data_IF_681320645073
#
_entry.id   IF_681320645073
#
_cell.length_a   1.000
_cell.length_b   1.000
_cell.length_c   1.000
_cell.angle_alpha   90.00
_cell.angle_beta   90.00
_cell.angle_gamma   90.00
#
_symmetry.space_group_name_H-M   'P 1'
#
loop_
_entity.id
_entity.type
_entity.pdbx_description
1 polymer ?
#
# COMPACT_ATOMS: atom_id res chain seq x y z
N UNK A 1 -46.63 -35.73 -24.78
CA UNK A 1 -45.13 -36.20 -26.09
C UNK A 1 -44.28 -35.45 -26.14
N UNK A 2 -43.45 -35.64 -25.38
CA UNK A 2 -42.07 -35.56 -25.02
C UNK A 2 -40.51 -33.95 -25.29
N UNK A 3 -40.31 -33.37 -24.39
CA UNK A 3 -39.65 -32.68 -25.18
C UNK A 3 -38.14 -32.84 -24.99
N UNK A 4 -37.31 -33.15 -25.78
CA UNK A 4 -36.17 -33.98 -25.64
C UNK A 4 -35.15 -32.11 -26.05
N UNK A 5 -34.76 -31.87 -25.20
CA UNK A 5 -33.40 -30.68 -24.85
C UNK A 5 -32.17 -31.39 -24.80
N UNK A 6 -31.27 -31.59 -25.87
CA UNK A 6 -30.14 -32.00 -25.48
C UNK A 6 -28.97 -30.95 -24.03
N UNK A 7 -28.57 -31.78 -22.97
CA UNK A 7 -28.05 -31.53 -21.79
C UNK A 7 -26.66 -31.20 -22.43
N UNK A 8 -26.06 -29.61 -22.60
CA UNK A 8 -24.77 -29.55 -23.19
C UNK A 8 -23.88 -30.18 -22.05
N UNK A 9 -22.80 -30.99 -22.21
CA UNK A 9 -21.74 -31.76 -21.83
C UNK A 9 -20.74 -30.49 -20.44
N UNK A 10 -20.99 -30.59 -19.14
CA UNK A 10 -20.01 -30.37 -18.74
C UNK A 10 -18.59 -29.84 -18.73
N UNK A 11 -18.58 -29.06 -19.23
CA UNK A 11 -16.48 -28.25 -19.01
C UNK A 11 -16.19 -28.26 -17.81
N UNK A 12 -15.28 -28.94 -17.27
CA UNK A 12 -14.86 -29.47 -16.20
C UNK A 12 -13.44 -28.54 -16.35
N UNK A 13 -13.16 -27.26 -15.50
CA UNK A 13 -12.48 -26.43 -15.60
C UNK A 13 -11.31 -26.93 -14.52
N UNK A 14 -10.40 -28.25 -14.87
CA UNK A 14 -9.31 -28.10 -14.53
C UNK A 14 -8.70 -26.99 -13.61
N UNK A 15 -8.92 -26.27 -12.38
CA UNK A 15 -8.27 -25.59 -11.84
C UNK A 15 -6.78 -26.13 -11.61
N UNK A 16 -5.43 -25.22 -12.44
CA UNK A 16 -4.29 -25.73 -11.86
C UNK A 16 -4.00 -25.43 -9.91
N UNK A 17 -3.11 -26.77 -10.05
CA UNK A 17 -2.81 -26.06 -8.67
C UNK A 17 -1.94 -25.41 -8.13
N UNK A 18 -2.42 -24.49 -6.69
CA UNK A 18 -1.67 -23.68 -6.15
C UNK A 18 0.02 -24.00 -6.28
N UNK A 19 0.71 -23.48 -7.16
CA UNK A 19 2.36 -23.66 -7.31
C UNK A 19 2.48 -23.28 -5.75
N UNK A 20 3.10 -24.44 -5.20
CA UNK A 20 3.66 -23.91 -3.70
C UNK A 20 4.47 -23.04 -3.67
N UNK A 21 3.68 -21.79 -3.25
CA UNK A 21 4.63 -20.74 -2.48
C UNK A 21 5.48 -20.83 -1.64
N UNK A 22 6.88 -20.77 -1.87
CA UNK A 22 8.08 -21.22 -1.13
C UNK A 22 7.79 -20.19 0.07
N UNK A 23 7.84 -20.37 1.29
CA UNK A 23 7.13 -19.41 2.37
C UNK A 23 8.67 -18.44 2.63
N UNK A 24 8.42 -17.29 2.63
CA UNK A 24 9.98 -16.54 2.69
C UNK A 24 10.83 -16.62 3.49
N UNK A 25 10.21 -17.13 4.38
CA UNK A 25 11.12 -17.43 5.95
C UNK A 25 12.22 -18.63 5.59
N UNK A 26 11.93 -19.38 4.73
CA UNK A 26 13.17 -20.37 4.26
C UNK A 26 14.45 -19.47 3.44
N UNK A 27 14.21 -18.64 2.82
CA UNK A 27 15.03 -17.85 1.85
C UNK A 27 15.70 -16.85 3.60
N UNK A 28 15.31 -16.03 4.47
CA UNK A 28 15.84 -15.75 5.62
C UNK A 28 16.72 -16.76 5.86
N UNK A 29 16.29 -18.10 6.47
CA UNK A 29 17.00 -19.30 7.23
C UNK A 29 17.82 -19.17 6.42
N UNK A 30 18.42 -20.08 4.94
CA UNK A 30 19.53 -20.13 4.10
C UNK A 30 20.55 -19.33 3.67
N UNK A 31 20.19 -18.10 3.81
CA UNK A 31 20.63 -16.94 4.27
C UNK A 31 21.52 -16.42 5.74
N UNK A 32 20.90 -17.09 6.84
CA UNK A 32 21.53 -16.73 7.91
C UNK A 32 22.49 -18.29 7.83
N UNK A 33 22.00 -18.89 7.33
CA UNK A 33 23.17 -20.65 7.45
C UNK A 33 24.09 -20.11 6.67
N UNK A 34 24.24 -19.69 5.61
CA UNK A 34 24.86 -19.61 4.75
C UNK A 34 26.05 -18.79 5.34
N UNK A 35 25.64 -17.98 5.93
CA UNK A 35 26.96 -16.66 6.55
C UNK A 35 27.54 -17.81 7.82
N UNK A 36 26.67 -18.35 9.16
CA UNK A 36 27.13 -18.91 9.46
C UNK A 36 27.83 -19.98 9.04
N UNK A 37 28.06 -20.34 7.93
CA UNK A 37 28.83 -21.37 7.29
C UNK A 37 29.92 -20.93 6.38
N UNK A 38 29.80 -19.55 6.09
CA UNK A 38 31.34 -18.81 5.76
C UNK A 38 32.31 -18.53 7.05
N UNK A 39 33.59 -18.63 6.55
CA UNK A 39 34.74 -17.89 7.34
C UNK A 39 34.12 -16.28 7.88
N UNK A 40 34.12 -16.44 9.13
CA UNK A 40 33.78 -14.65 10.07
C UNK A 40 34.18 -13.51 9.02
N UNK A 41 35.83 -13.60 8.45
CA UNK A 41 36.37 -12.48 7.91
C UNK A 41 35.76 -12.11 6.78
N UNK A 42 34.40 -13.06 5.93
CA UNK A 42 34.37 -12.70 4.52
C UNK A 42 33.24 -12.21 5.26
N UNK A 43 31.83 -12.71 5.79
CA UNK A 43 31.10 -12.08 6.49
C UNK A 43 30.99 -10.81 6.94
N UNK A 44 32.09 -10.00 7.55
CA UNK A 44 32.43 -8.83 8.23
C UNK A 44 32.05 -7.48 6.66
N UNK A 45 33.04 -7.98 5.75
CA UNK A 45 33.21 -7.02 4.73
C UNK A 45 31.70 -7.30 3.97
N UNK A 46 31.10 -8.21 3.60
CA UNK A 46 29.80 -8.62 2.93
C UNK A 46 29.18 -7.50 3.62
N UNK A 47 28.60 -7.76 5.08
CA UNK A 47 27.92 -6.91 5.40
C UNK A 47 28.35 -5.21 5.75
N UNK A 48 29.47 -4.93 5.48
CA UNK A 48 29.61 -3.35 5.62
C UNK A 48 29.90 -3.08 4.06
N UNK A 49 29.50 -3.88 2.90
CA UNK A 49 29.27 -3.82 1.16
C UNK A 49 27.74 -3.84 1.79
N UNK A 50 26.99 -4.22 1.79
CA UNK A 50 25.36 -3.93 2.12
C UNK A 50 25.16 -2.93 3.23
N UNK A 51 25.84 -2.58 3.70
CA UNK A 51 25.73 -0.79 4.84
C UNK A 51 25.98 -0.13 3.68
N UNK A 52 27.45 0.09 3.39
CA UNK A 52 27.66 1.11 2.34
C UNK A 52 27.06 1.49 1.15
N UNK A 53 26.49 0.64 0.36
CA UNK A 53 25.52 0.38 -0.07
C UNK A 53 23.63 1.41 0.07
N UNK A 54 23.70 0.75 1.59
CA UNK A 54 22.37 1.57 2.00
C UNK A 54 22.73 2.96 1.95
N UNK A 55 23.91 3.11 2.98
CA UNK A 55 24.65 4.44 3.38
C UNK A 55 24.40 5.53 1.71
N UNK A 56 24.89 5.08 0.44
CA UNK A 56 25.05 5.64 -0.38
C UNK A 56 23.65 6.40 -1.24
N UNK A 57 22.17 5.89 -0.34
CA UNK A 57 21.30 6.01 -0.79
C UNK A 57 21.22 6.09 -2.45
N UNK A 58 21.53 4.68 -3.43
CA UNK A 58 21.50 4.87 -4.58
C UNK A 58 20.11 4.20 -4.97
N UNK A 59 19.72 5.71 -5.92
CA UNK A 59 18.36 5.74 -6.14
C UNK A 59 17.63 4.34 -7.07
N UNK A 60 18.68 3.73 -7.46
CA UNK A 60 17.88 2.33 -8.04
C UNK A 60 17.64 1.11 -7.02
N UNK A 61 18.06 1.60 -5.74
CA UNK A 61 17.96 0.40 -4.38
C UNK A 61 17.03 0.62 -3.69
N UNK A 62 16.49 1.67 -3.45
CA UNK A 62 15.34 2.32 -2.91
C UNK A 62 14.18 1.19 -2.63
N UNK A 63 13.59 0.80 -3.66
CA UNK A 63 12.83 -0.66 -3.61
C UNK A 63 12.74 -1.60 -2.70
N UNK A 64 14.37 -1.97 -2.50
CA UNK A 64 14.82 -2.99 -1.97
C UNK A 64 15.37 -2.87 -0.64
N UNK A 65 15.05 -1.96 -0.63
CA UNK A 65 15.62 -1.32 1.58
C UNK A 65 15.27 -2.05 2.53
N UNK A 66 14.02 -2.61 2.18
CA UNK A 66 13.07 -3.65 3.14
C UNK A 66 13.80 -4.81 3.06
N UNK A 67 14.33 -5.21 2.17
CA UNK A 67 15.02 -6.26 1.99
C UNK A 67 16.30 -6.46 2.14
N UNK A 68 17.19 -5.42 1.92
CA UNK A 68 18.48 -5.49 2.43
C UNK A 68 18.27 -4.98 4.19
N UNK A 69 17.63 -4.43 4.55
CA UNK A 69 17.55 -4.16 6.04
C UNK A 69 17.31 -5.93 6.73
N UNK A 70 16.42 -6.81 5.99
CA UNK A 70 16.52 -7.89 6.25
C UNK A 70 17.49 -8.81 6.38
N UNK A 71 18.26 -8.45 5.04
CA UNK A 71 19.37 -9.61 4.97
C UNK A 71 20.33 -9.15 5.95
N UNK A 72 20.55 -7.51 6.66
CA UNK A 72 21.47 -7.21 7.58
C UNK A 72 21.30 -7.29 9.13
N UNK A 73 19.99 -7.59 9.30
CA UNK A 73 19.82 -8.30 10.34
C UNK A 73 19.41 -9.57 10.59
N UNK A 74 19.33 -10.19 9.89
CA UNK A 74 19.31 -11.76 9.57
C UNK A 74 20.92 -12.10 9.90
N UNK A 75 21.95 -11.60 8.73
CA UNK A 75 23.01 -11.30 8.46
C UNK A 75 24.19 -11.44 10.03
N UNK A 76 23.60 -10.30 10.60
CA UNK A 76 24.39 -10.25 12.12
C UNK A 76 23.93 -11.35 12.40
N UNK A 77 23.38 -11.91 12.54
CA UNK A 77 22.66 -13.38 13.29
C UNK A 77 23.60 -14.30 13.04
N UNK A 78 23.53 -14.64 11.80
CA UNK A 78 24.86 -15.43 11.11
C UNK A 78 26.13 -15.23 11.71
N UNK A 79 26.83 -13.88 11.76
CA UNK A 79 27.83 -13.07 12.26
C UNK A 79 28.45 -13.82 13.34
N UNK A 80 27.57 -13.48 14.61
CA UNK A 80 27.26 -13.88 15.37
C UNK A 80 27.74 -15.58 16.25
N UNK A 81 27.13 -16.44 15.39
CA UNK A 81 27.27 -17.78 15.40
C UNK A 81 28.43 -18.05 14.56
N UNK A 82 28.80 -17.39 13.66
CA UNK A 82 30.27 -17.64 12.97
C UNK A 82 31.40 -17.25 13.76
N UNK A 83 31.02 -15.82 14.68
CA UNK A 83 31.97 -15.64 15.38
C UNK A 83 32.44 -16.52 16.78
N UNK A 84 31.19 -16.80 17.55
CA UNK A 84 31.47 -17.50 18.14
C UNK A 84 31.94 -19.51 18.47
N UNK A 85 31.90 -19.60 17.09
CA UNK A 85 32.25 -21.10 16.47
C UNK A 85 33.43 -20.45 16.34
N UNK A 86 33.91 -19.55 15.56
CA UNK A 86 35.34 -19.49 15.36
C UNK A 86 36.45 -19.21 16.63
N UNK A 87 35.75 -18.42 17.63
CA UNK A 87 36.38 -18.51 18.83
C UNK A 87 36.29 -19.01 19.95
N UNK A 88 35.96 -20.88 20.13
CA UNK A 88 36.20 -21.60 20.24
C UNK A 88 36.33 -21.77 21.75
N UNK A 89 35.48 -21.71 23.23
CA UNK A 89 35.36 -22.21 24.34
C UNK A 89 36.26 -21.52 25.31
N UNK A 90 36.91 -20.16 24.93
CA UNK A 90 37.59 -19.76 25.90
C UNK A 90 36.86 -18.47 26.56
N UNK A 91 36.89 -17.90 27.88
CA UNK A 91 36.22 -16.87 28.29
C UNK A 91 36.25 -15.79 27.78
N UNK A 92 37.43 -15.46 26.83
CA UNK A 92 37.68 -14.46 25.54
C UNK A 92 36.76 -14.09 24.49
N UNK A 93 36.13 -15.74 23.92
CA UNK A 93 35.04 -15.56 23.06
C UNK A 93 33.97 -14.97 23.20
N UNK A 94 33.61 -15.46 24.56
CA UNK A 94 32.31 -14.54 24.98
C UNK A 94 32.58 -13.28 25.10
N UNK A 95 33.17 -12.83 25.40
CA UNK A 95 34.06 -11.33 25.59
C UNK A 95 33.43 -10.66 23.68
N UNK A 96 34.35 -10.72 22.93
CA UNK A 96 34.65 -10.93 21.99
C UNK A 96 33.10 -10.82 20.97
N UNK A 97 32.58 -12.19 21.25
CA UNK A 97 30.85 -12.24 20.77
C UNK A 97 30.44 -10.92 20.85
N UNK A 98 30.08 -10.79 22.22
CA UNK A 98 29.36 -9.78 23.31
C UNK A 98 29.44 -8.03 22.49
N UNK A 99 31.17 -7.87 22.26
CA UNK A 99 31.68 -6.67 21.31
C UNK A 99 30.91 -6.67 20.60
N UNK A 100 31.22 -7.71 19.80
CA UNK A 100 30.91 -7.87 18.29
C UNK A 100 29.59 -7.46 17.69
N UNK A 101 28.55 -8.69 18.99
CA UNK A 101 26.80 -7.73 19.05
C UNK A 101 26.70 -6.56 19.45
N UNK A 102 27.12 -6.28 20.16
CA UNK A 102 27.49 -4.76 21.00
C UNK A 102 27.90 -3.74 19.33
N UNK A 103 29.33 -3.54 19.12
CA UNK A 103 29.07 -2.91 17.42
C UNK A 103 27.69 -3.35 16.35
N UNK A 104 27.72 -4.46 16.26
CA UNK A 104 26.80 -4.88 15.25
C UNK A 104 25.11 -4.34 15.25
N UNK A 105 24.89 -4.32 16.23
CA UNK A 105 23.66 -3.48 17.12
C UNK A 105 23.81 -2.16 17.37
N UNK A 106 24.51 -1.39 17.64
CA UNK A 106 24.47 -0.23 17.77
C UNK A 106 24.63 0.71 15.92
N UNK A 107 25.41 -0.04 15.09
CA UNK A 107 25.74 0.27 13.74
C UNK A 107 24.16 0.00 12.98
N UNK A 108 23.59 -1.32 13.64
CA UNK A 108 21.91 -1.56 12.80
C UNK A 108 21.12 -0.19 13.72
N UNK A 109 21.45 0.14 14.81
CA UNK A 109 20.66 1.25 15.33
C UNK A 109 20.75 2.56 14.47
N UNK A 110 22.04 2.71 14.50
CA UNK A 110 22.64 3.73 13.70
C UNK A 110 21.92 4.07 12.50
N UNK A 111 22.19 3.05 11.36
CA UNK A 111 21.12 3.03 10.22
C UNK A 111 19.97 3.14 9.96
N UNK A 112 19.16 2.22 11.30
CA UNK A 112 17.80 2.82 11.22
C UNK A 112 17.53 3.97 11.53
N UNK A 113 17.96 4.75 12.26
CA UNK A 113 18.11 6.24 12.96
C UNK A 113 18.26 6.87 11.73
N UNK A 114 19.35 6.68 11.01
CA UNK A 114 19.77 7.47 9.81
C UNK A 114 18.76 7.55 8.80
N UNK A 115 18.31 6.57 8.15
CA UNK A 115 17.32 6.25 7.74
C UNK A 115 15.84 6.81 8.01
N UNK A 116 15.41 6.42 8.97
CA UNK A 116 14.18 7.45 9.56
C UNK A 116 14.25 9.31 10.10
N UNK A 117 15.52 9.46 9.60
CA UNK A 117 15.43 11.10 9.15
C UNK A 117 14.96 11.13 7.66
N UNK A 118 14.32 11.36 7.73
CA UNK A 118 13.66 12.23 6.91
C UNK A 118 14.55 13.10 6.24
N UNK A 119 15.21 13.33 5.29
CA UNK A 119 16.07 14.52 4.88
C UNK A 119 14.87 15.66 5.09
N UNK A 120 15.54 16.62 6.01
CA UNK A 120 15.20 17.91 6.66
C UNK A 120 14.79 18.49 5.33
N UNK A 121 13.20 18.43 5.22
CA UNK A 121 12.74 19.39 4.18
C UNK A 121 12.98 20.69 3.93
N UNK A 122 14.05 20.99 2.99
CA UNK A 122 14.31 22.21 2.75
C UNK A 122 14.66 22.99 4.02
N UNK A 123 16.53 22.70 4.08
CA UNK A 123 17.23 23.93 4.82
C UNK A 123 17.03 24.86 4.27
N UNK A 124 16.68 25.17 2.83
CA UNK A 124 16.16 26.68 1.93
C UNK A 124 14.47 27.23 3.10
N UNK A 125 14.61 26.69 4.14
CA UNK A 125 13.29 27.01 4.90
C UNK A 125 13.70 27.88 5.97
N UNK A 126 15.40 27.61 6.46
CA UNK A 126 15.35 28.25 7.76
C UNK A 126 15.52 29.57 7.48
N UNK A 127 14.49 30.26 7.58
CA UNK A 127 14.11 31.45 8.31
C UNK A 127 14.03 32.00 9.22
N UNK A 128 14.69 32.82 10.21
CA UNK A 128 14.86 32.95 11.41
C UNK A 128 14.68 31.65 12.42
N UNK A 129 15.30 31.82 13.64
CA UNK A 129 15.02 30.89 14.38
C UNK A 129 13.61 31.85 15.33
N UNK A 130 12.28 31.56 14.93
CA UNK A 130 11.19 31.57 15.56
C UNK A 130 11.57 31.88 16.90
N UNK A 131 10.90 32.76 18.03
CA UNK A 131 11.27 33.22 19.75
C UNK A 131 10.23 32.19 20.38
N UNK A 132 10.71 31.52 21.17
CA UNK A 132 9.50 30.40 22.07
C UNK A 132 8.41 30.73 22.45
N UNK A 133 8.36 31.95 22.42
CA UNK A 133 6.55 32.21 22.60
C UNK A 133 5.55 32.00 20.97
N UNK A 134 6.42 31.65 19.86
CA UNK A 134 5.81 31.42 18.49
C UNK A 134 5.84 29.79 18.76
N UNK A 135 6.84 29.00 19.11
CA UNK A 135 6.79 27.92 19.05
C UNK A 135 6.08 27.16 19.69
N UNK A 136 5.40 28.07 20.70
CA UNK A 136 4.03 27.59 21.69
C UNK A 136 2.91 27.76 21.22
N UNK A 137 2.75 28.81 20.00
CA UNK A 137 1.51 28.62 19.82
C UNK A 137 1.60 28.03 18.33
N UNK A 138 2.89 27.53 17.44
CA UNK A 138 2.73 26.73 16.48
C UNK A 138 1.88 25.65 16.73
N UNK A 139 0.53 25.34 15.74
CA UNK A 139 0.11 23.68 15.71
C UNK A 139 1.05 23.03 15.99
N UNK A 140 0.49 21.61 16.39
CA UNK A 140 1.77 20.59 17.02
C UNK A 140 1.12 19.79 15.83
N UNK A 141 1.82 19.59 14.11
CA UNK A 141 1.56 18.95 13.68
C UNK A 141 1.12 19.33 11.88
N UNK A 142 1.51 18.85 10.93
CA UNK A 142 0.97 19.88 9.44
C UNK A 142 -0.48 19.95 9.42
N UNK A 143 -0.92 21.30 9.13
CA UNK A 143 -1.40 22.08 8.89
C UNK A 143 -3.10 21.17 8.51
N UNK A 144 -3.64 21.10 9.83
CA UNK A 144 -4.66 20.23 9.58
C UNK A 144 -5.90 21.00 8.88
N UNK A 145 -6.36 20.77 7.86
CA UNK A 145 -7.72 21.41 6.72
C UNK A 145 -8.81 20.27 7.46
N UNK A 146 -9.75 20.90 8.38
CA UNK A 146 -10.56 20.03 8.26
C UNK A 146 -12.01 20.18 7.09
N UNK A 147 -11.98 18.91 6.42
CA UNK A 147 -12.41 18.92 5.32
C UNK A 147 -13.93 18.25 5.61
N UNK A 148 -14.61 19.48 5.41
CA UNK A 148 -16.57 19.10 4.83
C UNK A 148 -16.70 18.01 3.97
N UNK A 149 -17.00 16.77 4.36
CA UNK A 149 -17.73 16.06 3.12
C UNK A 149 -19.01 16.23 2.99
N UNK A 150 -19.46 16.21 1.57
CA UNK A 150 -21.13 15.97 1.85
C UNK A 150 -21.30 14.50 1.47
N UNK A 151 -22.02 14.27 2.08
CA UNK A 151 -23.04 12.61 2.10
C UNK A 151 -23.63 12.14 1.05
N UNK A 152 -23.07 11.07 0.46
CA UNK A 152 -23.19 10.33 -1.03
C UNK A 152 -24.84 10.55 -1.01
N UNK A 153 -25.90 11.24 -1.54
CA UNK A 153 -27.41 10.82 -2.05
C UNK A 153 -27.34 9.74 -2.84
N UNK A 154 -27.92 8.93 -2.50
CA UNK A 154 -27.83 7.32 -3.24
C UNK A 154 -29.41 7.27 -3.76
N UNK A 155 -29.45 7.37 -5.41
CA UNK A 155 -30.50 7.37 -5.62
C UNK A 155 -30.84 6.08 -6.45
N UNK A 156 -31.97 5.44 -6.56
CA UNK A 156 -32.25 3.86 -6.83
C UNK A 156 -33.27 3.79 -8.26
N UNK A 157 -32.81 2.96 -8.85
CA UNK A 157 -33.57 2.92 -10.25
C UNK A 157 -35.32 3.37 -9.94
N UNK A 158 -36.30 2.90 -9.34
CA UNK A 158 -37.62 3.09 -8.70
C UNK A 158 -37.76 4.71 -8.39
N UNK A 159 -36.90 5.48 -8.49
CA UNK A 159 -36.79 6.97 -8.19
C UNK A 159 -36.92 7.45 -9.32
N UNK A 160 -38.21 8.77 -8.82
CA UNK A 160 -38.22 9.80 -10.21
C UNK A 160 -37.28 10.24 -11.02
N UNK A 161 -36.84 10.64 -10.24
CA UNK A 161 -35.17 11.60 -10.07
C UNK A 161 -34.50 11.06 -10.90
N UNK A 162 -34.64 9.72 -10.96
CA UNK A 162 -33.33 8.95 -12.17
C UNK A 162 -33.82 8.86 -13.25
N UNK A 163 -35.15 8.87 -13.96
CA UNK A 163 -35.87 9.05 -14.94
C UNK A 163 -35.92 10.17 -15.54
N UNK A 164 -35.72 11.50 -14.92
CA UNK A 164 -35.48 12.37 -15.28
C UNK A 164 -33.81 12.25 -15.99
N UNK A 165 -32.94 11.50 -15.68
CA UNK A 165 -31.60 11.68 -16.41
C UNK A 165 -31.21 10.90 -17.59
N UNK A 166 -31.22 11.43 -18.70
CA UNK A 166 -31.44 11.26 -19.75
C UNK A 166 -30.02 10.21 -20.37
N UNK A 167 -29.27 10.63 -19.61
CA UNK A 167 -27.86 9.80 -20.07
C UNK A 167 -27.58 8.57 -19.15
N UNK A 168 -28.25 8.13 -18.06
CA UNK A 168 -28.36 6.90 -17.56
C UNK A 168 -29.58 5.80 -17.50
N UNK A 169 -29.12 4.91 -18.14
CA UNK A 169 -30.15 3.88 -18.29
C UNK A 169 -29.80 2.58 -17.22
N UNK A 170 -30.68 1.92 -16.75
CA UNK A 170 -30.97 0.42 -16.41
C UNK A 170 -30.79 -0.20 -17.40
N UNK A 171 -30.20 -1.43 -17.58
CA UNK A 171 -30.24 -2.61 -18.55
C UNK A 171 -30.83 -4.36 -17.35
N UNK A 172 -31.46 -5.03 -18.21
CA UNK A 172 -32.09 -5.88 -17.62
C UNK A 172 -30.78 -7.57 -16.83
N UNK A 173 -29.70 -6.81 -17.67
CA UNK A 173 -27.90 -7.58 -16.95
C UNK A 173 -27.40 -7.09 -16.01
N UNK A 174 -27.79 -6.56 -15.19
CA UNK A 174 -27.48 -5.44 -14.14
C UNK A 174 -26.46 -4.81 -13.87
N UNK A 175 -26.27 -4.13 -15.16
CA UNK A 175 -25.72 -3.34 -15.70
C UNK A 175 -25.98 -1.88 -15.80
N UNK A 176 -25.49 -0.42 -15.73
CA UNK A 176 -25.99 0.84 -15.72
C UNK A 176 -25.11 1.15 -17.53
N UNK A 177 -25.93 1.48 -17.96
CA UNK A 177 -25.68 2.22 -19.58
C UNK A 177 -25.38 3.96 -19.23
N UNK A 178 -24.41 4.42 -19.40
CA UNK A 178 -24.10 6.01 -19.65
C UNK A 178 -23.98 6.15 -20.83
N UNK A 179 -24.71 6.89 -21.08
CA UNK A 179 -24.63 7.39 -22.98
C UNK A 179 -24.62 6.04 -23.67
N UNK A 180 -23.94 6.55 -24.87
CA UNK A 180 -24.46 5.45 -26.15
C UNK A 180 -22.89 4.57 -25.66
N UNK A 181 -22.24 4.63 -25.40
CA UNK A 181 -21.10 3.61 -25.59
C UNK A 181 -20.59 2.72 -23.94
N UNK A 182 -20.94 3.78 -22.88
CA UNK A 182 -20.35 3.28 -21.84
C UNK A 182 -21.40 2.08 -20.94
N UNK A 183 -20.42 1.17 -20.48
CA UNK A 183 -21.26 0.19 -19.43
C UNK A 183 -20.63 0.13 -18.20
N UNK A 184 -21.24 -0.16 -17.43
CA UNK A 184 -21.23 -0.58 -15.95
C UNK A 184 -21.71 -1.74 -15.36
N UNK A 185 -20.89 -2.90 -15.37
CA UNK A 185 -21.30 -4.19 -15.10
C UNK A 185 -21.01 -4.67 -14.21
N UNK A 186 -22.33 -5.04 -13.31
CA UNK A 186 -21.89 -6.31 -11.79
C UNK A 186 -21.93 -5.15 -10.81
N UNK A 187 -23.18 -4.17 -11.07
CA UNK A 187 -23.82 -3.30 -9.98
C UNK A 187 -24.97 -3.15 -9.91
N UNK A 188 -24.76 -2.50 -8.23
CA UNK A 188 -26.20 -2.42 -7.76
C UNK A 188 -27.51 -1.75 -8.67
N UNK A 189 -28.30 -1.68 -8.28
CA UNK A 189 -29.30 -0.60 -8.81
C UNK A 189 -29.56 0.74 -8.16
N UNK A 190 -28.66 1.04 -7.60
CA UNK A 190 -28.61 2.79 -7.88
C UNK A 190 -27.40 3.21 -7.93
N UNK A 191 -27.41 4.65 -7.81
CA UNK A 191 -26.25 5.39 -8.44
C UNK A 191 -26.14 6.77 -7.32
N UNK A 192 -24.93 7.03 -7.06
CA UNK A 192 -24.83 8.46 -6.38
C UNK A 192 -24.02 9.37 -7.27
N UNK A 193 -24.27 10.43 -7.78
CA UNK A 193 -23.81 11.35 -8.58
C UNK A 193 -23.04 12.59 -7.70
N UNK A 194 -21.95 13.05 -7.84
CA UNK A 194 -20.93 14.08 -7.47
C UNK A 194 -22.54 15.50 -7.24
N UNK A 195 -21.80 16.55 -6.60
CA UNK A 195 -22.60 17.87 -7.11
C UNK A 195 -22.72 18.31 -7.69
N UNK A 196 -21.00 18.37 -8.40
CA UNK A 196 -20.90 18.80 -9.70
C UNK A 196 -21.12 18.25 -11.30
N UNK A 197 -21.47 17.21 -10.96
CA UNK A 197 -21.75 15.90 -12.01
C UNK A 197 -20.87 14.87 -12.83
N UNK A 198 -19.72 15.15 -12.31
CA UNK A 198 -18.71 14.60 -12.61
C UNK A 198 -18.49 13.42 -12.73
N UNK A 199 -18.71 13.07 -11.37
CA UNK A 199 -18.63 11.76 -11.15
C UNK A 199 -19.65 11.34 -10.83
N UNK A 200 -20.09 9.84 -11.34
CA UNK A 200 -20.97 8.70 -10.88
C UNK A 200 -20.38 7.38 -10.15
N UNK A 201 -21.44 7.27 -9.16
CA UNK A 201 -20.68 6.01 -8.30
C UNK A 201 -21.83 4.82 -8.09
N UNK A 202 -21.19 3.89 -8.24
CA UNK A 202 -22.16 2.41 -8.31
C UNK A 202 -21.68 1.34 -7.54
N UNK A 203 -22.71 0.65 -6.35
CA UNK A 203 -22.22 -0.26 -5.39
C UNK A 203 -21.76 -1.59 -6.42
N UNK A 204 -21.02 -2.12 -6.39
CA UNK A 204 -20.67 -3.57 -6.76
C UNK A 204 -21.81 -4.52 -6.48
N UNK A 205 -23.03 -5.22 -7.20
CA UNK A 205 -23.21 -6.14 -6.36
C UNK A 205 -22.76 -7.37 -6.22
N UNK A 206 -23.34 -7.44 -4.79
CA UNK A 206 -23.50 -8.94 -4.07
C UNK A 206 -21.80 -9.18 -3.50
N UNK A 207 -21.26 -8.28 -3.35
CA UNK A 207 -19.87 -7.63 -2.44
C UNK A 207 -20.07 -6.31 -1.73
N UNK A 208 -18.72 -6.14 -1.22
CA UNK A 208 -18.08 -4.65 -0.69
C UNK A 208 -17.27 -4.15 -1.76
N UNK A 209 -17.95 -2.95 -2.01
CA UNK A 209 -16.79 -2.14 -3.06
C UNK A 209 -18.24 -1.21 -3.87
N UNK A 210 -17.19 -0.56 -4.47
CA UNK A 210 -17.54 0.54 -5.47
C UNK A 210 -17.16 1.05 -6.85
N UNK A 211 -17.86 1.28 -7.87
CA UNK A 211 -16.90 1.51 -9.24
C UNK A 211 -17.49 2.82 -10.00
N UNK A 212 -16.61 3.98 -9.62
CA UNK A 212 -16.74 5.36 -9.52
C UNK A 212 -16.18 5.40 -11.58
N UNK A 213 -17.03 6.34 -11.81
CA UNK A 213 -16.89 6.71 -13.47
C UNK A 213 -16.44 8.15 -13.33
N UNK A 214 -15.60 8.65 -13.99
CA UNK A 214 -15.73 9.89 -14.33
C UNK A 214 -15.86 10.59 -15.98
N UNK A 215 -17.03 11.14 -15.84
CA UNK A 215 -17.69 11.70 -17.30
C UNK A 215 -16.88 12.32 -17.65
N UNK A 216 -15.56 13.04 -17.30
CA UNK A 216 -14.85 14.19 -17.64
C UNK A 216 -14.15 13.44 -18.74
N UNK A 217 -13.79 11.98 -18.33
CA UNK A 217 -12.43 11.26 -19.28
C UNK A 217 -13.03 9.71 -19.62
N UNK A 218 -13.82 9.81 -19.37
CA UNK A 218 -14.28 8.73 -19.46
C UNK A 218 -14.07 7.59 -19.16
N UNK A 219 -13.18 7.56 -17.92
CA UNK A 219 -12.56 6.40 -16.99
C UNK A 219 -13.42 5.75 -15.83
N UNK A 220 -13.25 4.79 -16.01
CA UNK A 220 -14.08 3.46 -14.60
C UNK A 220 -13.03 3.02 -14.03
N UNK A 221 -13.35 3.09 -13.04
CA UNK A 221 -12.29 2.51 -11.56
C UNK A 221 -12.97 1.80 -10.42
N UNK A 222 -12.70 0.66 -10.83
CA UNK A 222 -13.44 -0.31 -9.91
C UNK A 222 -12.88 -0.78 -8.80
N UNK A 223 -13.17 -0.64 -7.45
CA UNK A 223 -12.71 -0.31 -6.43
C UNK A 223 -13.07 -1.73 -5.03
N UNK A 224 -12.31 -2.51 -5.18
CA UNK A 224 -12.96 -3.59 -3.97
C UNK A 224 -12.40 -3.65 -2.69
N UNK A 225 -13.69 -3.51 -2.20
CA UNK A 225 -13.43 -2.90 -0.07
C UNK A 225 -13.53 -1.62 -0.30
N UNK A 226 -14.00 -1.05 -0.77
CA UNK A 226 -14.02 0.57 -0.23
C UNK A 226 -15.46 0.51 -0.62
N UNK A 227 -15.99 1.65 -0.08
CA UNK A 227 -16.91 2.59 -0.14
C UNK A 227 -16.98 4.26 -0.43
N UNK A 228 -18.50 4.48 -0.97
CA UNK A 228 -18.10 5.98 -0.83
C UNK A 228 -18.49 6.41 0.53
N UNK A 229 -17.72 7.41 0.97
CA UNK A 229 -17.77 8.01 2.33
C UNK A 229 -18.73 9.34 1.96
N UNK A 230 -18.53 10.40 0.87
CA UNK A 230 -19.06 11.12 0.10
C UNK A 230 -18.06 11.99 -0.91
N UNK A 231 -18.46 13.14 -0.80
CA UNK A 231 -17.80 14.31 -1.76
C UNK A 231 -17.14 15.27 -1.67
N UNK A 232 -16.58 15.49 -2.16
CA UNK A 232 -15.29 17.16 -1.95
C UNK A 232 -15.17 17.42 -2.32
N UNK A 233 -14.93 18.78 -3.15
CA UNK A 233 -14.07 19.17 -3.80
C UNK A 233 -14.01 18.50 -5.24
N UNK A 234 -14.94 18.08 -5.80
CA UNK A 234 -15.27 17.65 -6.88
C UNK A 234 -14.71 16.08 -6.95
N UNK A 235 -14.48 15.50 -6.08
CA UNK A 235 -13.77 14.44 -5.87
C UNK A 235 -14.26 13.10 -5.06
N UNK A 236 -14.45 11.69 -5.33
CA UNK A 236 -14.48 10.80 -4.26
C UNK A 236 -13.69 10.67 -2.62
N UNK A 237 -14.65 10.65 -1.64
CA UNK A 237 -13.62 10.24 -0.35
C UNK A 237 -14.42 8.91 -0.27
N UNK A 238 -13.33 7.80 0.13
CA UNK A 238 -13.82 6.61 -0.13
C UNK A 238 -13.04 5.87 1.50
N UNK A 239 -13.90 5.23 1.79
CA UNK A 239 -13.39 4.30 3.30
C UNK A 239 -13.51 2.57 3.07
N UNK A 240 -12.72 2.22 3.79
CA UNK A 240 -12.79 0.84 4.01
C UNK A 240 -13.11 0.34 5.28
N UNK A 241 -14.19 0.93 5.65
CA UNK A 241 -14.30 0.67 7.12
C UNK A 241 -14.94 1.88 8.05
N UNK A 242 -16.18 1.27 8.76
CA UNK A 242 -16.27 2.28 10.03
C UNK A 242 -14.91 3.21 10.80
N UNK A 243 -14.69 2.23 11.08
CA UNK A 243 -13.11 2.39 11.78
C UNK A 243 -11.85 3.11 11.16
N UNK A 244 -12.30 3.50 9.81
CA UNK A 244 -10.68 3.27 9.02
C UNK A 244 -11.21 4.76 8.78
N UNK A 245 -10.10 6.17 8.87
CA UNK A 245 -10.81 6.98 8.41
C UNK A 245 -10.66 7.69 6.38
N UNK A 246 -11.52 8.34 6.06
CA UNK A 246 -11.85 8.60 4.75
C UNK A 246 -10.67 8.89 3.84
N UNK A 247 -10.60 8.78 2.57
CA UNK A 247 -9.27 9.04 2.17
C UNK A 247 -9.91 9.30 0.31
N UNK A 248 -9.43 10.42 0.48
CA UNK A 248 -9.65 10.90 -1.19
C UNK A 248 -9.13 10.09 -2.62
N UNK A 249 -9.64 10.05 -3.43
CA UNK A 249 -9.72 9.10 -4.81
C UNK A 249 -8.02 8.91 -5.00
N UNK A 250 -7.62 10.14 -5.49
CA UNK A 250 -6.31 10.45 -5.40
C UNK A 250 -5.04 9.32 -4.88
N UNK A 251 -5.54 10.04 -3.73
CA UNK A 251 -4.81 8.78 -2.52
C UNK A 251 -5.05 7.20 -2.77
N UNK A 252 -6.14 7.01 -2.86
CA UNK A 252 -6.67 5.66 -2.83
C UNK A 252 -5.75 5.52 -4.80
N UNK A 253 -5.94 5.40 -5.35
CA UNK A 253 -5.20 5.81 -7.02
C UNK A 253 -3.87 6.10 -6.30
N UNK A 254 -3.26 6.12 -5.78
CA UNK A 254 -1.50 6.67 -5.39
C UNK A 254 -1.27 7.44 -6.42
N UNK A 255 -1.83 8.85 -6.64
CA UNK A 255 -1.76 9.61 -7.49
C UNK A 255 -1.31 11.46 -6.61
N UNK A 256 -1.50 11.10 -5.55
CA UNK A 256 -1.16 12.03 -4.35
C UNK A 256 0.35 12.29 -4.32
N UNK A 257 1.50 11.27 -5.08
CA UNK A 257 2.82 11.81 -5.50
C UNK A 257 2.98 12.66 -6.34
N UNK A 258 2.13 12.86 -7.61
CA UNK A 258 2.61 13.40 -8.46
C UNK A 258 2.24 15.03 -8.68
N UNK A 259 1.69 15.71 -8.07
CA UNK A 259 1.91 17.32 -7.89
C UNK A 259 3.45 17.59 -7.61
N UNK A 260 4.46 17.59 -8.14
CA UNK A 260 5.81 18.48 -8.12
C UNK A 260 5.20 19.63 -9.27
#
# INVERSE_FOLDING_TARGET
MDAHVPQRKGVVRLSPAPLRRWPRWLWVIAWALLLACLPWWIDLPLLLALATTQWAQVPRLRPYSGIIRRALRWGLAGLLIASYRALGGHALGLTLTLLVALLGFSLLVLLESWQDRKPLRSVALAAESPEWHEMALAPIGPAAVIIEVSPPVWTRLEDTDLHARADLAWTAERSWRIGEHTRVENVEPQVSVAPGQRWLAFPIAAGRGIVLYDRAHDRQYRLRGWQLYGWHAQEAWLTRGEDMAPLALSHVLGQDQVEE
#
